data_IF_883600969722
#
_entry.id   IF_883600969722
#
_cell.length_a   1.000
_cell.length_b   1.000
_cell.length_c   1.000
_cell.angle_alpha   90.00
_cell.angle_beta   90.00
_cell.angle_gamma   90.00
#
_symmetry.space_group_name_H-M   'P 1'
#
loop_
_entity.id
_entity.type
_entity.pdbx_description
1 polymer ?
#
# COMPACT_ATOMS: atom_id res chain seq x y z
N UNK A 1 21.31 17.51 11.03
CA UNK A 1 20.83 15.77 11.00
C UNK A 1 19.86 15.70 11.36
N UNK A 2 18.55 14.80 10.52
CA UNK A 2 17.78 14.04 10.57
C UNK A 2 17.70 13.18 11.28
N UNK A 3 17.16 13.04 12.93
CA UNK A 3 17.00 11.80 13.93
C UNK A 3 16.37 10.91 13.26
N UNK A 4 16.99 9.47 12.77
CA UNK A 4 16.18 8.70 12.55
C UNK A 4 14.92 8.51 13.53
N UNK A 5 14.02 8.67 13.06
CA UNK A 5 12.62 8.37 13.48
C UNK A 5 12.11 7.14 14.01
N UNK A 6 12.70 6.54 15.71
CA UNK A 6 12.43 4.88 16.22
C UNK A 6 11.20 4.44 15.10
N UNK A 7 10.92 3.81 15.38
CA UNK A 7 9.54 2.87 14.88
C UNK A 7 8.45 2.62 15.98
N UNK A 8 7.71 3.73 16.41
CA UNK A 8 6.54 3.44 16.80
C UNK A 8 4.99 2.52 16.42
N UNK A 9 4.83 1.34 17.06
CA UNK A 9 3.66 0.52 17.15
C UNK A 9 2.82 0.85 17.95
N UNK A 10 1.58 1.19 16.97
CA UNK A 10 -0.05 1.69 17.60
C UNK A 10 -0.78 0.62 17.70
N UNK A 11 -1.26 0.62 19.00
CA UNK A 11 -2.48 -0.52 19.39
C UNK A 11 -3.93 0.00 18.57
N UNK A 12 -4.42 -1.05 18.07
CA UNK A 12 -5.91 -0.89 17.72
C UNK A 12 -7.02 -0.39 18.32
N UNK A 13 -6.84 -0.15 19.96
CA UNK A 13 -7.28 1.00 20.57
C UNK A 13 -6.92 2.42 20.60
N UNK A 14 -5.46 2.42 20.53
CA UNK A 14 -4.66 3.36 20.30
C UNK A 14 -5.59 4.10 18.87
N UNK A 15 -5.68 3.06 17.93
CA UNK A 15 -5.95 3.45 16.92
C UNK A 15 -7.14 4.14 16.72
N UNK A 16 -8.28 3.34 17.61
CA UNK A 16 -9.41 3.86 17.47
C UNK A 16 -9.77 5.18 18.21
N UNK A 17 -8.96 5.14 19.46
CA UNK A 17 -9.26 6.22 20.33
C UNK A 17 -8.36 7.62 19.90
N UNK A 18 -7.54 7.35 18.22
CA UNK A 18 -7.00 8.11 17.35
C UNK A 18 -8.36 8.19 16.76
N UNK A 19 -9.06 7.89 16.18
CA UNK A 19 -10.48 8.36 15.69
C UNK A 19 -11.15 9.11 16.38
N UNK A 20 -11.54 8.65 17.29
CA UNK A 20 -12.44 9.18 18.30
C UNK A 20 -11.91 10.63 18.79
N UNK A 21 -11.00 10.64 18.77
CA UNK A 21 -10.27 12.11 19.10
C UNK A 21 -9.92 12.89 17.95
N UNK A 22 -10.22 12.59 16.92
CA UNK A 22 -10.13 12.95 15.41
C UNK A 22 -11.47 13.33 15.62
N UNK A 23 -12.12 12.41 15.36
CA UNK A 23 -13.91 12.89 15.43
C UNK A 23 -13.97 14.16 16.56
N UNK A 24 -13.64 13.82 17.80
CA UNK A 24 -14.07 14.98 18.98
C UNK A 24 -12.83 16.12 18.24
N UNK A 25 -12.06 16.45 17.13
CA UNK A 25 -11.57 17.65 16.95
C UNK A 25 -9.92 17.75 16.95
N UNK A 26 -9.56 16.86 17.50
CA UNK A 26 -8.01 17.10 18.21
C UNK A 26 -7.26 17.12 16.72
N UNK A 27 -6.43 17.82 16.38
CA UNK A 27 -5.25 17.81 15.17
C UNK A 27 -4.25 16.78 14.80
N UNK A 28 -4.47 16.22 14.05
CA UNK A 28 -3.80 14.87 13.45
C UNK A 28 -2.00 14.91 13.55
N UNK A 29 -1.78 16.60 13.83
CA UNK A 29 -0.29 16.56 13.76
C UNK A 29 0.14 16.74 15.55
N UNK A 30 -1.24 17.07 16.37
CA UNK A 30 -1.05 16.49 17.93
C UNK A 30 -0.95 15.58 18.32
N UNK A 31 -2.07 14.34 17.54
CA UNK A 31 -2.27 13.34 18.05
C UNK A 31 -0.71 12.32 17.47
N UNK A 32 -0.13 12.64 16.44
CA UNK A 32 1.56 12.21 16.05
C UNK A 32 2.23 12.90 17.00
N UNK A 33 2.22 13.66 17.39
CA UNK A 33 3.07 14.28 18.70
C UNK A 33 2.87 13.50 19.79
N UNK A 34 1.71 13.15 20.33
CA UNK A 34 1.41 12.42 21.36
C UNK A 34 1.89 11.18 21.15
N UNK A 35 1.30 10.79 20.11
CA UNK A 35 1.66 9.26 19.91
C UNK A 35 2.96 8.70 19.01
N UNK A 36 3.57 9.93 19.08
CA UNK A 36 5.41 9.19 18.63
C UNK A 36 4.98 8.68 16.98
N UNK A 37 4.58 8.91 16.20
CA UNK A 37 4.35 8.13 14.84
C UNK A 37 4.42 9.49 13.94
N UNK A 38 4.28 9.40 12.49
CA UNK A 38 4.31 10.30 11.51
C UNK A 38 2.61 10.37 11.29
N UNK A 39 2.49 11.71 10.68
CA UNK A 39 1.36 12.15 10.41
C UNK A 39 0.58 11.04 9.35
N UNK A 40 1.86 10.78 8.62
CA UNK A 40 0.87 9.49 7.54
C UNK A 40 0.74 8.38 7.80
N UNK A 41 1.06 8.01 9.05
CA UNK A 41 0.34 6.77 10.55
C UNK A 41 -1.02 6.99 10.71
N UNK A 42 -1.29 8.42 11.28
CA UNK A 42 -2.41 8.94 11.95
C UNK A 42 -3.86 9.07 10.31
N UNK A 43 -3.16 9.51 9.56
CA UNK A 43 -3.80 9.56 8.44
C UNK A 43 -4.40 8.02 7.87
N UNK A 44 -3.18 7.03 7.77
CA UNK A 44 -3.98 5.82 7.84
C UNK A 44 -4.67 4.80 8.31
N UNK A 45 -4.11 5.53 9.82
CA UNK A 45 -5.16 4.58 10.73
C UNK A 45 -6.42 5.25 10.96
N UNK A 46 -6.91 6.41 10.51
CA UNK A 46 -8.18 7.11 9.99
C UNK A 46 -8.76 6.00 9.05
N UNK A 47 -8.04 5.64 8.03
CA UNK A 47 -8.43 5.16 6.62
C UNK A 47 -8.71 3.55 6.94
N UNK A 48 -8.61 2.75 8.12
CA UNK A 48 -8.46 1.26 7.96
C UNK A 48 -9.30 0.71 9.09
N UNK A 49 -10.32 1.12 9.84
CA UNK A 49 -11.25 0.05 9.70
C UNK A 49 -12.28 1.07 9.06
N UNK A 50 -12.22 2.17 8.45
CA UNK A 50 -13.28 2.50 7.85
C UNK A 50 -14.45 2.22 7.11
N UNK A 51 -14.33 0.96 5.93
CA UNK A 51 -15.08 -0.02 5.48
C UNK A 51 -15.88 -0.67 6.26
N UNK A 52 -15.47 -1.16 7.40
CA UNK A 52 -16.46 -1.54 8.56
C UNK A 52 -17.52 -0.60 8.79
N UNK A 53 -16.82 0.63 9.47
CA UNK A 53 -17.97 1.68 9.98
C UNK A 53 -18.88 2.24 9.23
N UNK A 54 -18.44 2.87 7.72
CA UNK A 54 -19.52 2.84 6.58
C UNK A 54 -20.74 2.40 6.27
N UNK A 55 -19.96 0.90 6.24
CA UNK A 55 -20.89 -0.74 6.24
C UNK A 55 -21.91 -0.76 7.22
N UNK A 56 -21.92 -0.20 8.11
CA UNK A 56 -23.10 -0.46 9.41
C UNK A 56 -23.87 0.75 9.43
N UNK A 57 -23.26 2.23 8.95
CA UNK A 57 -24.16 3.31 8.60
C UNK A 57 -25.01 3.31 7.36
N UNK A 58 -23.83 2.71 6.38
CA UNK A 58 -25.19 2.17 5.12
C UNK A 58 -26.39 1.35 5.64
N UNK A 59 -25.84 0.34 6.09
CA UNK A 59 -27.52 -0.37 6.23
C UNK A 59 -28.11 -0.18 7.58
N UNK A 60 -28.26 0.73 8.60
CA UNK A 60 -28.73 1.95 8.99
C UNK A 60 -29.93 2.53 8.43
N UNK A 61 -29.20 3.43 7.43
CA UNK A 61 -29.70 4.02 5.97
C UNK A 61 -31.12 3.48 5.55
N UNK A 62 -30.24 1.99 4.97
CA UNK A 62 -31.81 1.27 4.56
C UNK A 62 -32.75 0.48 4.92
N UNK A 63 -32.35 0.77 6.23
CA UNK A 63 -33.42 0.49 7.22
C UNK A 63 -33.16 -1.10 8.02
N UNK A 64 -31.69 -1.64 7.62
CA UNK A 64 -30.61 -2.51 8.16
C UNK A 64 -30.64 -2.56 9.51
N UNK A 65 -31.27 -2.12 10.47
CA UNK A 65 -30.88 -1.79 12.15
C UNK A 65 -29.38 -2.86 12.63
N UNK A 66 -30.58 -4.12 12.19
CA UNK A 66 -29.68 -5.50 12.53
C UNK A 66 -28.35 -5.78 11.89
N UNK A 67 -27.93 -5.37 10.95
CA UNK A 67 -26.35 -5.33 10.23
C UNK A 67 -25.25 -4.88 10.90
N UNK A 68 -24.57 -6.09 10.86
CA UNK A 68 -23.46 -6.00 11.48
C UNK A 68 -22.31 -5.92 10.71
N UNK A 69 -21.15 -4.58 10.22
CA UNK A 69 -20.26 -5.01 9.36
C UNK A 69 -19.11 -5.77 10.12
N UNK A 70 -18.65 -6.79 10.32
CA UNK A 70 -17.79 -7.45 11.00
C UNK A 70 -16.89 -7.52 10.21
N UNK A 71 -15.62 -7.57 10.82
CA UNK A 71 -14.64 -7.88 9.88
C UNK A 71 -14.23 -9.23 8.94
N UNK A 72 -14.95 -10.21 9.53
CA UNK A 72 -15.81 -11.32 8.83
C UNK A 72 -16.75 -10.80 7.47
N UNK A 73 -17.46 -10.18 7.23
CA UNK A 73 -17.99 -9.26 6.82
C UNK A 73 -17.09 -8.79 5.55
N UNK A 74 -16.30 -7.66 6.03
CA UNK A 74 -15.62 -7.12 5.27
C UNK A 74 -14.58 -8.37 4.62
N UNK A 75 -14.06 -8.94 5.56
CA UNK A 75 -13.53 -9.94 4.16
C UNK A 75 -14.05 -10.74 3.52
N UNK A 76 -15.01 -11.47 3.80
CA UNK A 76 -15.96 -12.11 2.39
C UNK A 76 -16.38 -10.76 1.61
N UNK A 77 -16.78 -9.76 1.94
CA UNK A 77 -17.38 -8.87 0.98
C UNK A 77 -15.78 -9.07 0.12
N UNK A 78 -14.77 -8.78 0.63
CA UNK A 78 -13.82 -8.42 -0.03
C UNK A 78 -13.36 -9.82 -1.53
N UNK A 79 -13.35 -11.09 -0.38
CA UNK A 79 -13.39 -12.01 -0.92
C UNK A 79 -14.10 -12.65 -2.17
N UNK A 80 -15.49 -12.11 -2.09
CA UNK A 80 -16.62 -12.31 -2.92
C UNK A 80 -16.39 -11.68 -4.50
N UNK A 81 -16.11 -9.91 -4.22
CA UNK A 81 -15.92 -9.44 -5.17
C UNK A 81 -14.41 -9.28 -5.53
N UNK A 82 -13.64 -10.30 -5.24
CA UNK A 82 -12.34 -10.03 -5.57
C UNK A 82 -11.23 -8.26 -5.54
N UNK A 83 -11.63 -8.47 -4.34
CA UNK A 83 -10.91 -7.16 -3.89
C UNK A 83 -9.86 -7.30 -2.81
N UNK A 84 -8.57 -7.35 -3.56
CA UNK A 84 -7.41 -7.76 -3.12
C UNK A 84 -6.46 -6.86 -3.14
N UNK A 85 -5.52 -6.91 -2.11
CA UNK A 85 -4.30 -5.93 -2.17
C UNK A 85 -3.50 -7.21 -2.89
N UNK A 86 -2.92 -6.44 -3.81
CA UNK A 86 -2.07 -7.12 -4.94
C UNK A 86 -0.75 -6.74 -4.55
N UNK A 87 0.18 -7.69 -4.26
CA UNK A 87 1.64 -7.22 -3.91
C UNK A 87 2.11 -7.84 -5.11
N UNK A 88 1.90 -6.91 -6.20
CA UNK A 88 2.25 -6.37 -7.15
C UNK A 88 3.74 -6.08 -7.18
N UNK A 89 4.85 -6.99 -7.26
CA UNK A 89 6.51 -6.46 -7.33
C UNK A 89 5.80 -6.09 -8.93
N UNK A 90 6.54 -4.46 -9.18
CA UNK A 90 6.85 -3.82 -10.06
C UNK A 90 5.59 -3.94 -11.06
N UNK A 91 5.74 -2.74 -12.19
CA UNK A 91 5.21 -2.51 -13.52
C UNK A 91 4.32 -3.53 -14.37
N UNK A 92 4.05 -4.59 -13.17
CA UNK A 92 3.37 -5.92 -14.26
C UNK A 92 2.21 -5.40 -14.92
N UNK A 93 0.96 -4.82 -14.04
CA UNK A 93 0.00 -4.46 -14.47
C UNK A 93 0.01 -3.30 -16.11
N UNK A 94 1.12 -2.50 -15.80
CA UNK A 94 1.69 -1.15 -16.63
C UNK A 94 2.31 -1.35 -17.68
N UNK A 95 2.74 -2.95 -18.05
CA UNK A 95 3.50 -3.26 -19.07
C UNK A 95 3.16 -3.31 -20.28
N UNK A 96 3.66 -2.64 -21.38
CA UNK A 96 2.94 -2.41 -22.92
C UNK A 96 3.27 -3.91 -23.61
N UNK A 97 2.50 -4.88 -23.51
CA UNK A 97 2.91 -6.09 -24.22
C UNK A 97 2.90 -6.02 -26.10
N UNK A 98 2.30 -5.29 -26.53
CA UNK A 98 2.51 -4.62 -27.91
C UNK A 98 3.91 -4.01 -28.26
N UNK A 99 4.05 -3.20 -27.46
CA UNK A 99 5.41 -2.07 -27.35
C UNK A 99 6.77 -3.36 -27.68
N UNK A 100 6.49 -4.34 -26.55
CA UNK A 100 7.46 -5.60 -26.06
C UNK A 100 7.81 -6.51 -27.63
N UNK A 101 6.59 -6.56 -28.25
CA UNK A 101 6.75 -7.89 -29.05
C UNK A 101 7.34 -7.25 -30.46
N UNK A 102 7.14 -5.91 -30.66
CA UNK A 102 7.68 -4.88 -32.05
C UNK A 102 8.99 -4.91 -31.54
N UNK A 103 9.63 -4.41 -30.21
CA UNK A 103 10.94 -4.92 -30.27
C UNK A 103 11.75 -5.54 -30.00
N UNK A 104 11.39 -7.05 -29.77
CA UNK A 104 11.88 -8.62 -30.18
C UNK A 104 12.61 -8.80 -31.08
N UNK A 105 11.95 -8.33 -32.43
CA UNK A 105 12.39 -8.31 -33.93
C UNK A 105 13.53 -6.70 -33.79
N UNK A 106 13.09 -5.78 -33.77
CA UNK A 106 14.33 -4.92 -33.37
C UNK A 106 15.65 -4.91 -32.48
N UNK A 107 15.76 -5.81 -31.52
CA UNK A 107 16.34 -6.42 -30.77
C UNK A 107 17.58 -7.62 -31.43
N UNK A 108 16.66 -8.53 -32.27
CA UNK A 108 17.33 -9.27 -32.61
C UNK A 108 18.19 -9.05 -33.87
N UNK A 109 17.88 -8.40 -34.80
CA UNK A 109 18.76 -8.19 -35.89
C UNK A 109 19.55 -7.20 -35.14
N UNK A 110 19.30 -5.82 -34.05
CA UNK A 110 21.05 -5.62 -33.38
C UNK A 110 21.74 -6.32 -32.65
N UNK A 111 21.24 -7.89 -32.25
CA UNK A 111 21.81 -8.28 -31.17
C UNK A 111 22.87 -9.14 -32.27
N UNK A 112 22.38 -9.47 -33.67
CA UNK A 112 23.22 -10.32 -34.67
C UNK A 112 24.83 -10.19 -34.99
N UNK A 113 24.88 -8.73 -34.69
CA UNK A 113 26.68 -8.17 -34.64
C UNK A 113 27.21 -8.44 -33.71
N UNK A 114 27.07 -9.22 -32.26
CA UNK A 114 27.33 -8.93 -30.89
C UNK A 114 27.19 -10.74 -31.21
N UNK A 115 28.68 -11.01 -30.34
CA UNK A 115 28.30 -12.18 -29.81
C UNK A 115 27.52 -12.66 -28.07
N UNK A 116 27.12 -13.24 -28.33
CA UNK A 116 25.79 -13.89 -27.39
C UNK A 116 26.56 -13.42 -26.14
N UNK A 117 27.97 -13.69 -26.00
CA UNK A 117 28.59 -13.84 -24.82
C UNK A 117 28.68 -12.49 -24.28
N UNK A 118 28.91 -11.40 -25.04
CA UNK A 118 28.59 -9.78 -24.84
C UNK A 118 27.31 -9.49 -24.56
N UNK A 119 26.50 -9.87 -24.59
CA UNK A 119 25.15 -9.58 -24.54
C UNK A 119 24.34 -9.33 -22.98
N UNK A 120 24.64 -8.65 -22.51
CA UNK A 120 24.02 -8.43 -20.93
C UNK A 120 22.40 -7.68 -20.77
N UNK A 121 21.88 -8.28 -19.80
CA UNK A 121 20.86 -8.27 -19.72
C UNK A 121 20.93 -6.86 -18.30
N UNK A 122 20.07 -6.01 -18.39
CA UNK A 122 19.78 -4.42 -17.44
C UNK A 122 18.45 -4.28 -17.23
N UNK A 123 17.54 -4.63 -16.24
CA UNK A 123 16.40 -4.08 -15.98
C UNK A 123 16.19 -2.80 -15.33
N UNK A 124 17.20 -2.70 -14.17
CA UNK A 124 17.35 -1.65 -13.79
C UNK A 124 18.56 -1.08 -13.06
N UNK A 125 18.87 0.07 -13.14
CA UNK A 125 20.03 0.92 -12.92
C UNK A 125 19.70 1.77 -11.22
N UNK A 126 20.06 0.94 -10.15
CA UNK A 126 19.53 1.71 -9.24
C UNK A 126 21.25 2.20 -8.65
N UNK A 127 20.88 3.99 -8.20
CA UNK A 127 22.43 4.03 -7.28
C UNK A 127 21.65 4.15 -6.18
N UNK A 128 22.68 3.02 -5.54
CA UNK A 128 22.81 2.77 -4.10
C UNK A 128 23.69 3.38 -3.43
N UNK A 129 23.37 4.67 -2.62
CA UNK A 129 24.34 5.46 -1.77
C UNK A 129 24.37 4.83 -0.63
N UNK A 130 25.23 4.18 0.64
CA UNK A 130 24.76 4.03 1.95
C UNK A 130 23.58 2.94 1.99
N UNK A 131 22.80 2.81 1.31
CA UNK A 131 21.85 1.40 1.80
C UNK A 131 22.17 0.22 2.58
N UNK A 132 21.60 -0.11 3.54
CA UNK A 132 22.09 -1.04 4.32
C UNK A 132 21.38 -2.49 3.96
N UNK A 133 21.70 -3.56 3.57
CA UNK A 133 21.39 -4.83 3.60
C UNK A 133 19.95 -4.98 4.13
N UNK A 134 18.75 -5.03 3.60
CA UNK A 134 17.54 -5.31 3.93
C UNK A 134 17.50 -7.12 4.13
N UNK A 135 18.17 -6.93 5.24
CA UNK A 135 18.40 -8.21 5.93
C UNK A 135 17.79 -9.92 5.29
N UNK A 136 19.11 -10.90 6.21
CA UNK A 136 19.26 -12.10 5.80
C UNK A 136 17.23 -13.27 5.88
#
# INVERSE_FOLDING_TARGET
>A
MASKRKRVVLSLADKLKIIEQLDKGVTGKKLSEIYGVGQATISDIKNSPILCEKAKILAEKLGYSSFKASNGWLRNFKFRHGVRELDLAGEKLSADSAAAENFIEKFKTASESYDPEFVYNADETGLVWKALPKTT
#
